data_IF_544143632640
#
_entry.id   IF_544143632640
#
_cell.length_a   1.000
_cell.length_b   1.000
_cell.length_c   1.000
_cell.angle_alpha   90.00
_cell.angle_beta   90.00
_cell.angle_gamma   90.00
#
_symmetry.space_group_name_H-M   'P 1'
#
loop_
_entity.id
_entity.type
_entity.pdbx_description
1 polymer ?
#
# COMPACT_ATOMS: atom_id res chain seq x y z
N UNK A 1 29.79 14.53 36.95
CA UNK A 1 29.51 13.49 35.63
C UNK A 1 27.66 13.63 35.38
N UNK A 2 27.84 14.23 34.00
CA UNK A 2 26.35 14.71 33.38
C UNK A 2 26.00 13.38 32.50
N UNK A 3 24.98 13.36 33.38
CA UNK A 3 24.21 12.49 32.23
C UNK A 3 22.66 12.63 31.90
N UNK A 4 22.59 12.37 30.53
CA UNK A 4 21.77 13.34 29.33
C UNK A 4 20.40 11.94 29.74
N UNK A 5 19.33 12.01 29.58
CA UNK A 5 18.10 11.19 29.39
C UNK A 5 17.03 12.01 29.30
N UNK A 6 16.64 11.77 27.57
CA UNK A 6 15.19 12.38 27.03
C UNK A 6 14.56 13.69 27.46
N UNK A 7 15.63 14.79 26.93
CA UNK A 7 14.96 15.83 26.74
C UNK A 7 14.05 16.95 27.97
N UNK A 8 14.42 16.76 28.84
CA UNK A 8 13.22 17.15 30.59
C UNK A 8 14.57 17.66 31.34
N UNK A 9 14.58 18.68 31.79
CA UNK A 9 15.59 19.19 32.99
C UNK A 9 14.56 19.19 34.24
N UNK A 10 14.73 18.19 34.83
CA UNK A 10 14.70 17.84 36.12
C UNK A 10 15.74 18.91 37.15
N UNK A 11 15.88 20.11 37.70
CA UNK A 11 16.66 20.61 38.56
C UNK A 11 15.75 20.19 39.87
N UNK A 12 16.79 19.34 40.82
CA UNK A 12 16.01 19.23 42.08
C UNK A 12 16.99 19.68 43.41
N UNK A 13 16.69 20.78 43.80
CA UNK A 13 17.52 21.87 44.46
C UNK A 13 16.95 21.07 45.82
N UNK A 14 17.74 20.19 47.16
CA UNK A 14 17.74 20.22 47.77
C UNK A 14 17.97 21.71 48.80
N UNK A 15 17.38 22.41 49.18
CA UNK A 15 17.18 23.17 50.33
C UNK A 15 16.09 24.38 50.46
N UNK A 16 14.94 24.22 51.42
CA UNK A 16 14.37 25.15 52.27
C UNK A 16 13.17 24.10 52.36
N UNK A 17 12.79 24.37 54.08
CA UNK A 17 11.30 23.69 54.11
C UNK A 17 10.57 24.99 54.11
N UNK A 18 9.40 24.13 53.25
CA UNK A 18 8.29 24.81 52.79
C UNK A 18 7.44 24.55 53.94
N UNK A 19 6.89 25.83 54.65
CA UNK A 19 5.42 25.70 55.83
C UNK A 19 4.47 26.41 54.96
N UNK A 20 3.12 25.97 54.82
CA UNK A 20 1.85 26.33 54.64
C UNK A 20 0.76 26.60 55.77
N UNK A 21 0.88 27.91 55.68
CA UNK A 21 0.05 28.57 56.25
C UNK A 21 -1.31 28.88 55.88
N UNK A 22 -2.31 27.68 56.61
CA UNK A 22 -3.49 28.19 55.83
C UNK A 22 -4.66 28.26 57.37
N UNK A 23 -5.37 29.24 57.21
CA UNK A 23 -6.14 29.57 58.53
C UNK A 23 -5.28 29.51 59.62
N UNK A 24 -4.23 30.24 59.74
CA UNK A 24 -3.67 30.64 61.41
C UNK A 24 -2.83 29.69 61.72
N UNK A 25 -3.05 28.67 61.66
CA UNK A 25 -2.32 27.57 62.50
C UNK A 25 -0.91 26.30 61.07
N UNK A 26 0.02 26.71 61.60
CA UNK A 26 1.56 25.81 60.88
C UNK A 26 0.89 24.14 61.64
N UNK A 27 0.85 23.68 59.91
CA UNK A 27 1.21 22.31 60.24
C UNK A 27 2.65 21.69 59.68
N UNK A 28 3.00 21.12 60.42
CA UNK A 28 4.96 20.33 60.22
C UNK A 28 4.21 18.94 59.55
N UNK A 29 4.61 18.89 58.16
CA UNK A 29 4.07 17.61 57.33
C UNK A 29 5.23 16.62 57.49
N UNK A 30 4.83 15.58 58.29
CA UNK A 30 5.53 14.41 58.75
C UNK A 30 5.56 13.74 57.32
N UNK A 31 7.55 13.52 56.62
CA UNK A 31 7.46 13.02 55.48
C UNK A 31 7.57 11.41 56.05
N UNK A 32 6.73 10.43 55.54
CA UNK A 32 7.30 8.92 56.26
C UNK A 32 8.40 8.54 55.47
N UNK A 33 9.04 8.56 56.35
CA UNK A 33 10.21 8.02 56.21
C UNK A 33 10.71 6.68 55.55
N UNK A 34 10.83 6.79 53.81
CA UNK A 34 11.13 5.38 53.15
C UNK A 34 12.34 4.80 53.59
N UNK A 35 12.25 3.92 54.44
CA UNK A 35 13.25 2.94 54.91
C UNK A 35 14.04 2.77 54.00
N UNK A 36 15.43 2.99 53.77
CA UNK A 36 16.77 2.28 52.34
C UNK A 36 16.70 0.95 52.31
N UNK A 37 16.17 0.31 52.23
CA UNK A 37 15.94 -0.67 52.13
C UNK A 37 14.98 -1.50 50.88
N UNK A 38 13.96 -0.60 51.41
CA UNK A 38 12.72 -0.59 49.69
C UNK A 38 13.27 0.68 48.50
N UNK A 39 14.28 1.19 48.85
CA UNK A 39 14.67 1.99 47.45
C UNK A 39 15.67 1.17 47.09
N UNK A 40 16.62 0.04 47.85
CA UNK A 40 17.50 -1.11 47.39
C UNK A 40 16.70 -2.15 46.77
N UNK A 41 15.65 -2.33 46.72
CA UNK A 41 14.88 -3.60 46.53
C UNK A 41 13.88 -3.40 45.39
N UNK A 42 13.72 -1.77 44.71
CA UNK A 42 13.19 -1.35 43.59
C UNK A 42 14.64 -1.10 42.45
N UNK A 43 16.00 -0.83 42.73
CA UNK A 43 16.93 -0.45 42.33
C UNK A 43 17.55 -2.14 41.94
N UNK A 44 17.72 -2.90 42.23
CA UNK A 44 17.55 -4.20 41.79
C UNK A 44 16.45 -4.70 40.92
N UNK A 45 15.81 -4.52 40.62
CA UNK A 45 14.48 -4.64 39.84
C UNK A 45 14.33 -4.14 38.49
N UNK A 46 15.32 -3.57 38.05
CA UNK A 46 15.70 -2.46 36.51
C UNK A 46 16.60 -3.93 36.24
N UNK A 47 15.80 -4.37 34.89
CA UNK A 47 16.76 -5.29 33.79
C UNK A 47 17.63 -4.35 33.57
N UNK A 48 19.39 -4.69 33.91
CA UNK A 48 20.45 -4.13 33.22
C UNK A 48 20.62 -3.62 31.33
N UNK A 49 19.95 -2.56 31.83
CA UNK A 49 19.78 -2.26 30.04
C UNK A 49 21.91 -2.18 29.79
N UNK A 50 21.84 -2.66 28.75
CA UNK A 50 23.74 -2.32 28.52
C UNK A 50 23.17 -0.99 28.48
N UNK A 51 23.78 0.20 28.65
CA UNK A 51 24.52 1.07 28.29
C UNK A 51 25.67 1.30 27.57
N UNK A 52 25.13 1.13 25.87
CA UNK A 52 25.72 1.20 25.31
C UNK A 52 26.99 2.98 25.31
N UNK A 53 27.32 2.60 26.02
CA UNK A 53 28.22 3.99 25.23
C UNK A 53 29.72 4.32 24.45
N UNK A 54 29.12 5.19 23.78
CA UNK A 54 29.66 5.34 21.96
C UNK A 54 30.77 5.99 22.94
N UNK A 55 32.44 5.15 22.18
CA UNK A 55 33.41 5.70 23.02
C UNK A 55 34.65 6.65 22.18
N UNK A 56 34.46 7.80 22.60
CA UNK A 56 35.67 8.79 22.00
C UNK A 56 36.87 8.55 22.05
N UNK A 57 37.72 8.70 21.23
CA UNK A 57 39.23 8.38 21.02
C UNK A 57 39.68 9.42 20.62
N UNK A 58 41.15 9.60 21.02
CA UNK A 58 41.84 10.61 20.10
C UNK A 58 43.17 9.68 19.10
N UNK A 59 43.18 9.93 17.72
CA UNK A 59 43.88 9.29 16.93
C UNK A 59 45.38 9.88 17.33
N UNK A 60 46.73 9.04 16.41
CA UNK A 60 47.45 10.12 16.85
C UNK A 60 48.03 11.34 16.30
N UNK A 61 47.51 12.10 15.70
CA UNK A 61 47.05 13.15 15.75
C UNK A 61 46.68 14.51 16.59
N UNK A 62 46.18 13.84 17.36
CA UNK A 62 45.29 13.97 18.43
C UNK A 62 43.62 14.72 18.20
N UNK A 63 43.67 14.26 17.02
CA UNK A 63 41.72 14.22 16.44
C UNK A 63 41.17 13.41 17.31
N UNK A 64 39.85 14.04 17.48
CA UNK A 64 38.72 13.38 18.34
C UNK A 64 38.33 12.25 17.09
N UNK A 65 38.20 11.33 17.57
CA UNK A 65 36.75 10.44 16.90
C UNK A 65 36.19 9.75 17.45
N UNK A 66 35.24 9.19 17.03
CA UNK A 66 33.92 8.09 17.24
C UNK A 66 33.72 7.11 17.12
N UNK A 67 34.16 5.69 17.70
CA UNK A 67 34.29 4.28 17.57
C UNK A 67 33.09 3.51 17.94
N UNK A 68 32.66 2.81 16.68
CA UNK A 68 31.16 1.92 17.17
C UNK A 68 31.39 0.69 17.32
N UNK A 69 30.79 -0.65 18.06
CA UNK A 69 31.40 -1.77 18.51
C UNK A 69 31.34 -2.61 17.19
N UNK A 70 30.95 -2.08 15.86
CA UNK A 70 31.11 -2.90 14.57
C UNK A 70 32.83 -2.51 14.07
N UNK A 71 33.61 -1.63 14.70
CA UNK A 71 34.57 -1.81 14.22
C UNK A 71 34.34 0.02 13.13
N UNK A 72 33.36 0.13 12.76
CA UNK A 72 33.49 1.65 12.26
C UNK A 72 33.81 2.98 12.90
N UNK A 73 34.27 3.55 12.58
CA UNK A 73 34.49 4.92 13.04
C UNK A 73 34.65 6.18 12.14
N UNK A 74 34.46 7.65 12.31
CA UNK A 74 34.49 8.77 12.27
C UNK A 74 34.83 9.72 12.91
N UNK A 75 35.29 10.64 11.83
CA UNK A 75 36.06 12.24 12.74
C UNK A 75 34.68 12.69 13.50
N UNK A 76 35.09 13.12 14.51
CA UNK A 76 34.09 14.03 15.69
C UNK A 76 33.40 15.35 14.89
N UNK A 77 34.54 15.68 14.10
CA UNK A 77 34.03 16.83 13.54
C UNK A 77 32.90 16.69 12.52
N UNK A 78 32.53 15.45 11.96
CA UNK A 78 31.73 14.56 10.90
C UNK A 78 30.55 14.14 11.23
N UNK A 79 30.58 14.46 12.85
CA UNK A 79 29.21 13.96 13.21
C UNK A 79 27.85 14.69 13.11
N UNK A 80 26.93 13.81 12.75
CA UNK A 80 25.23 14.38 12.39
C UNK A 80 25.12 14.76 10.58
N UNK A 81 26.44 14.04 10.38
CA UNK A 81 26.43 14.10 8.70
C UNK A 81 25.78 13.09 8.19
N UNK A 82 24.73 12.68 7.40
CA UNK A 82 24.30 11.36 6.81
C UNK A 82 25.03 11.06 5.34
N UNK A 83 25.96 11.96 4.94
CA UNK A 83 26.98 11.05 3.86
C UNK A 83 27.90 9.83 4.18
N UNK A 84 27.07 8.59 3.31
CA UNK A 84 27.90 7.31 3.48
C UNK A 84 29.64 7.39 3.41
N UNK A 85 30.05 7.94 3.08
CA UNK A 85 31.51 8.35 2.33
C UNK A 85 32.14 8.60 3.84
N UNK A 86 31.58 9.34 5.27
CA UNK A 86 32.33 9.82 6.44
C UNK A 86 32.64 8.66 7.27
N UNK A 87 31.94 7.34 7.03
CA UNK A 87 32.43 6.00 7.84
C UNK A 87 33.66 5.20 7.36
N UNK A 88 34.38 5.37 8.20
CA UNK A 88 35.81 4.59 7.38
C UNK A 88 35.64 2.66 8.41
N UNK A 89 36.16 2.08 7.87
CA UNK A 89 36.38 0.60 8.70
C UNK A 89 35.56 -0.18 8.16
N UNK A 90 34.16 0.37 7.32
CA UNK A 90 33.96 -0.75 6.63
C UNK A 90 34.59 -1.26 5.38
N UNK A 91 35.66 -2.47 5.51
CA UNK A 91 36.67 -3.17 4.78
C UNK A 91 34.58 -4.12 4.78
N UNK A 92 34.41 -3.82 3.05
CA UNK A 92 34.02 -4.68 2.76
C UNK A 92 35.20 -6.03 2.30
N UNK A 93 34.84 -7.57 2.42
CA UNK A 93 36.02 -8.52 2.18
C UNK A 93 35.01 -8.22 0.76
N UNK A 94 36.00 -8.10 0.11
CA UNK A 94 36.10 -8.09 -1.47
C UNK A 94 36.50 -9.49 -1.58
N UNK A 95 35.98 -10.58 -1.58
CA UNK A 95 35.79 -12.18 -1.50
C UNK A 95 35.00 -11.66 -2.93
N UNK A 96 35.60 -11.61 -4.08
CA UNK A 96 34.79 -12.42 -5.35
C UNK A 96 33.87 -12.72 -5.47
N UNK A 97 32.73 -12.63 -5.23
CA UNK A 97 31.49 -13.32 -5.71
C UNK A 97 30.70 -12.35 -6.31
N UNK A 98 30.95 -12.02 -7.65
CA UNK A 98 30.11 -11.44 -8.43
C UNK A 98 29.11 -12.95 -8.56
N UNK A 99 28.06 -12.38 -7.99
CA UNK A 99 26.88 -13.41 -9.13
C UNK A 99 27.03 -12.73 -10.36
N UNK A 100 27.07 -13.70 -11.22
CA UNK A 100 26.69 -13.22 -13.01
C UNK A 100 25.38 -13.19 -13.02
N UNK A 101 24.85 -11.35 -13.07
CA UNK A 101 23.63 -11.01 -13.39
C UNK A 101 23.36 -11.36 -14.93
N UNK A 102 22.93 -12.43 -15.32
CA UNK A 102 22.63 -13.08 -16.60
C UNK A 102 22.05 -11.98 -17.34
N UNK A 103 22.61 -10.73 -18.34
CA UNK A 103 21.53 -10.21 -18.73
C UNK A 103 21.73 -10.85 -20.04
N UNK A 104 21.02 -11.86 -20.49
CA UNK A 104 20.44 -12.54 -21.90
C UNK A 104 19.00 -11.96 -21.64
N UNK A 105 18.77 -11.56 -22.84
CA UNK A 105 17.67 -11.42 -23.74
C UNK A 105 16.94 -12.82 -23.95
N UNK A 106 16.14 -13.20 -22.77
CA UNK A 106 15.44 -14.34 -22.81
C UNK A 106 14.66 -14.09 -24.45
N UNK A 107 15.11 -14.39 -25.18
CA UNK A 107 14.50 -14.90 -26.80
C UNK A 107 13.08 -15.20 -26.22
N UNK A 108 11.51 -14.91 -26.83
CA UNK A 108 10.66 -15.66 -26.43
C UNK A 108 10.75 -16.65 -27.20
N UNK A 109 10.71 -17.64 -26.13
CA UNK A 109 10.92 -19.27 -26.82
C UNK A 109 10.54 -19.27 -28.51
N UNK A 110 10.94 -19.62 -29.12
CA UNK A 110 10.52 -19.42 -30.83
C UNK A 110 9.94 -21.07 -31.04
N UNK A 111 8.95 -21.22 -30.55
CA UNK A 111 7.91 -22.41 -30.51
C UNK A 111 6.76 -22.36 -29.74
N UNK A 112 5.59 -22.51 -30.43
CA UNK A 112 4.31 -23.19 -29.97
C UNK A 112 4.83 -23.93 -29.00
N UNK A 113 4.84 -23.74 -27.92
CA UNK A 113 4.69 -24.82 -26.73
C UNK A 113 3.44 -25.85 -27.32
N UNK A 114 3.40 -26.53 -27.66
CA UNK A 114 2.42 -27.81 -28.29
C UNK A 114 1.93 -28.39 -26.95
N UNK A 115 0.92 -27.85 -26.23
CA UNK A 115 0.75 -28.44 -25.36
C UNK A 115 0.19 -30.09 -25.44
N UNK A 116 0.57 -31.08 -24.80
CA UNK A 116 0.45 -32.59 -25.71
C UNK A 116 -0.92 -33.31 -25.08
N UNK A 117 -1.53 -34.40 -25.02
CA UNK A 117 -2.26 -34.48 -24.81
C UNK A 117 -2.42 -35.37 -23.17
N UNK A 118 -1.17 -35.64 -22.64
CA UNK A 118 -0.43 -36.15 -21.26
C UNK A 118 -0.41 -34.82 -20.46
N UNK A 119 0.06 -33.51 -21.47
CA UNK A 119 0.18 -32.35 -20.02
C UNK A 119 -1.57 -31.85 -20.25
N UNK A 120 -2.57 -32.13 -20.93
CA UNK A 120 -3.89 -31.96 -20.21
C UNK A 120 -4.31 -32.72 -19.41
N UNK A 121 -3.74 -33.98 -19.49
CA UNK A 121 -4.42 -35.02 -18.50
C UNK A 121 -3.51 -34.40 -17.41
N UNK A 122 -2.47 -34.47 -17.09
CA UNK A 122 -1.86 -33.72 -15.75
C UNK A 122 -2.55 -32.75 -15.32
N UNK A 123 -2.85 -31.84 -15.91
CA UNK A 123 -3.78 -30.75 -15.64
C UNK A 123 -5.03 -31.20 -15.21
N UNK A 124 -5.60 -31.60 -15.59
CA UNK A 124 -7.23 -32.54 -15.32
C UNK A 124 -6.86 -32.81 -14.32
N UNK A 125 -5.55 -33.81 -14.08
CA UNK A 125 -5.67 -34.60 -12.72
C UNK A 125 -5.45 -33.59 -11.47
N UNK A 126 -4.39 -32.37 -11.63
CA UNK A 126 -3.80 -31.89 -10.63
C UNK A 126 -5.03 -30.98 -10.45
N UNK A 127 -6.12 -30.66 -11.45
CA UNK A 127 -7.29 -29.82 -10.84
C UNK A 127 -8.78 -30.41 -10.21
N UNK A 128 -8.55 -31.81 -10.37
CA UNK A 128 -9.27 -32.90 -9.65
C UNK A 128 -8.91 -32.94 -8.52
N UNK A 129 -7.21 -33.11 -8.11
CA UNK A 129 -7.21 -33.27 -6.55
C UNK A 129 -7.08 -31.86 -5.64
N UNK A 130 -7.14 -30.76 -6.65
CA UNK A 130 -7.05 -29.63 -5.91
C UNK A 130 -8.67 -29.12 -5.77
N UNK A 131 -9.48 -29.65 -6.52
CA UNK A 131 -10.77 -29.10 -6.21
C UNK A 131 -11.27 -30.11 -5.00
N UNK A 132 -10.84 -31.87 -5.12
CA UNK A 132 -11.23 -32.10 -3.42
C UNK A 132 -10.42 -32.15 -2.81
N UNK A 133 -9.44 -30.79 -2.38
CA UNK A 133 -9.29 -30.04 -1.21
C UNK A 133 -9.66 -29.57 -1.19
N UNK A 134 -10.07 -28.56 -1.79
CA UNK A 134 -10.99 -27.52 -1.62
C UNK A 134 -11.71 -27.65 -0.69
N UNK A 135 -13.24 -28.57 -1.29
CA UNK A 135 -14.26 -29.23 -0.67
C UNK A 135 -14.00 -30.34 0.48
N UNK A 136 -12.74 -30.89 1.36
CA UNK A 136 -12.73 -31.15 2.16
C UNK A 136 -12.56 -29.91 3.29
N UNK A 137 -11.80 -28.80 2.24
CA UNK A 137 -11.40 -27.05 3.68
C UNK A 137 -12.66 -26.96 3.93
N UNK A 138 -13.62 -26.86 2.82
CA UNK A 138 -14.62 -26.51 3.09
C UNK A 138 -15.80 -27.18 3.77
N UNK A 139 -15.93 -28.31 3.69
CA UNK A 139 -16.06 -29.17 4.70
C UNK A 139 -16.21 -29.06 6.14
N UNK A 140 -14.61 -29.06 6.00
CA UNK A 140 -14.22 -28.70 7.60
C UNK A 140 -14.51 -27.20 8.16
N UNK A 141 -14.58 -26.84 7.29
CA UNK A 141 -14.97 -24.92 7.88
C UNK A 141 -16.77 -24.81 8.23
N UNK A 142 -17.19 -25.76 7.75
CA UNK A 142 -18.51 -25.81 7.67
C UNK A 142 -18.94 -26.48 9.46
N UNK A 143 -18.38 -27.49 9.22
CA UNK A 143 -18.56 -28.69 10.61
C UNK A 143 -17.51 -26.94 11.82
N UNK A 144 -16.95 -26.72 11.55
CA UNK A 144 -16.44 -25.53 12.36
C UNK A 144 -17.23 -24.80 13.12
N UNK A 145 -18.31 -24.10 11.79
CA UNK A 145 -19.03 -22.80 11.97
C UNK A 145 -20.40 -23.66 12.96
N UNK A 146 -20.74 -24.88 12.29
CA UNK A 146 -22.12 -25.58 13.31
C UNK A 146 -21.38 -25.64 14.53
N UNK A 147 -20.40 -26.51 14.83
CA UNK A 147 -19.77 -26.42 16.44
C UNK A 147 -19.69 -25.08 16.76
N UNK A 148 -19.45 -23.89 16.48
CA UNK A 148 -18.88 -22.88 17.11
C UNK A 148 -20.91 -22.29 17.07
N UNK A 149 -21.39 -22.11 16.36
CA UNK A 149 -22.76 -21.69 16.65
C UNK A 149 -23.59 -22.59 18.20
N UNK A 150 -23.59 -23.92 17.96
CA UNK A 150 -23.72 -24.66 19.13
C UNK A 150 -23.09 -24.18 20.17
N UNK A 151 -22.00 -23.64 20.59
CA UNK A 151 -20.85 -23.79 21.95
C UNK A 151 -21.95 -22.07 22.01
N UNK A 152 -22.17 -21.31 20.91
CA UNK A 152 -22.75 -19.88 21.38
C UNK A 152 -24.20 -20.39 22.07
N UNK A 153 -24.81 -20.97 21.57
CA UNK A 153 -26.18 -21.77 21.98
C UNK A 153 -26.20 -22.19 23.26
N UNK A 154 -25.20 -23.03 23.43
CA UNK A 154 -25.15 -23.56 24.87
C UNK A 154 -24.81 -22.43 26.17
N UNK A 155 -23.93 -21.32 25.52
CA UNK A 155 -23.76 -20.16 26.22
C UNK A 155 -24.51 -19.45 26.81
N UNK A 156 -25.89 -19.29 25.53
CA UNK A 156 -26.90 -18.45 25.22
C UNK A 156 -28.35 -19.08 26.77
N UNK A 157 -28.08 -20.96 26.48
CA UNK A 157 -28.94 -21.39 27.38
C UNK A 157 -28.60 -21.36 29.04
N UNK A 158 -27.16 -21.35 29.24
CA UNK A 158 -26.43 -21.54 30.62
C UNK A 158 -26.46 -19.42 31.10
N UNK A 159 -26.45 -18.52 30.57
CA UNK A 159 -26.78 -17.18 30.49
C UNK A 159 -28.20 -17.14 31.24
N UNK A 160 -29.31 -18.01 30.48
CA UNK A 160 -30.36 -17.34 30.97
C UNK A 160 -31.12 -18.07 31.89
N UNK A 161 -30.21 -19.50 32.50
CA UNK A 161 -30.47 -20.46 33.32
C UNK A 161 -29.80 -19.80 34.83
N UNK A 162 -29.03 -18.39 34.62
CA UNK A 162 -28.46 -17.93 36.06
C UNK A 162 -29.40 -17.23 36.75
N UNK A 163 -29.50 -17.59 38.05
CA UNK A 163 -30.05 -16.72 39.20
C UNK A 163 -29.61 -15.06 38.90
N UNK A 164 -28.78 -14.60 38.32
CA UNK A 164 -28.63 -12.72 38.18
C UNK A 164 -28.05 -12.67 36.91
N UNK A 165 -29.25 -12.82 36.18
CA UNK A 165 -28.79 -12.66 34.49
C UNK A 165 -29.16 -11.17 34.11
N UNK A 166 -27.38 -11.09 33.48
CA UNK A 166 -27.66 -9.61 33.05
C UNK A 166 -27.77 -9.19 31.60
N UNK A 167 -28.69 -8.79 31.67
CA UNK A 167 -29.86 -8.67 30.20
C UNK A 167 -28.70 -7.96 29.39
N UNK A 168 -27.51 -7.23 29.61
CA UNK A 168 -26.52 -6.69 28.55
C UNK A 168 -25.68 -7.64 27.93
N UNK A 169 -25.84 -8.40 28.57
CA UNK A 169 -24.94 -10.07 28.25
C UNK A 169 -25.51 -11.02 27.52
N UNK A 170 -26.67 -11.46 27.79
CA UNK A 170 -27.91 -12.16 27.06
C UNK A 170 -27.68 -11.73 25.96
N UNK A 171 -28.11 -9.50 25.46
CA UNK A 171 -28.47 -9.19 24.51
C UNK A 171 -26.96 -9.52 23.57
N UNK A 172 -25.71 -9.46 23.92
CA UNK A 172 -24.36 -9.46 23.20
C UNK A 172 -24.83 -10.80 22.62
N UNK A 173 -24.81 -12.12 23.79
CA UNK A 173 -24.58 -13.41 23.01
C UNK A 173 -25.82 -13.52 21.92
N UNK A 174 -26.76 -13.18 21.57
CA UNK A 174 -28.08 -13.43 20.88
C UNK A 174 -27.48 -12.80 19.34
N UNK A 175 -26.73 -11.53 19.55
CA UNK A 175 -26.22 -10.59 18.31
C UNK A 175 -25.19 -12.18 17.98
N UNK A 176 -24.17 -12.65 18.68
CA UNK A 176 -23.38 -13.25 18.18
C UNK A 176 -23.98 -14.59 17.66
N UNK A 177 -24.39 -15.31 18.55
CA UNK A 177 -25.46 -16.55 17.74
C UNK A 177 -26.15 -15.99 16.46
N UNK A 178 -26.62 -14.77 15.82
CA UNK A 178 -27.23 -14.29 14.98
C UNK A 178 -25.87 -14.56 13.60
N UNK A 179 -24.90 -13.76 13.86
CA UNK A 179 -23.70 -13.60 13.05
C UNK A 179 -23.21 -15.13 12.94
N UNK A 180 -23.23 -15.92 14.19
CA UNK A 180 -22.70 -17.70 14.20
C UNK A 180 -24.20 -18.28 12.74
N UNK A 181 -25.22 -18.03 12.64
CA UNK A 181 -26.02 -18.75 12.01
C UNK A 181 -25.77 -18.22 10.80
N UNK A 182 -25.55 -17.03 10.67
CA UNK A 182 -25.47 -16.30 9.16
C UNK A 182 -23.92 -16.98 8.27
N UNK A 183 -22.67 -17.08 9.05
CA UNK A 183 -21.81 -17.63 9.07
C UNK A 183 -21.71 -19.62 8.71
N UNK A 184 -22.79 -20.17 9.36
CA UNK A 184 -22.77 -21.61 8.93
C UNK A 184 -23.74 -21.56 7.50
N UNK A 185 -24.73 -20.86 7.57
CA UNK A 185 -25.46 -20.54 6.22
C UNK A 185 -24.16 -20.54 5.33
N UNK A 186 -23.23 -19.57 4.85
CA UNK A 186 -22.33 -18.93 3.58
C UNK A 186 -21.92 -20.20 4.00
N UNK A 187 -21.19 -20.81 5.33
CA UNK A 187 -19.90 -21.86 5.27
C UNK A 187 -20.38 -23.59 4.46
N UNK A 188 -22.07 -23.74 4.83
CA UNK A 188 -22.49 -24.35 4.11
C UNK A 188 -22.76 -24.31 2.73
N UNK A 189 -23.14 -23.29 1.88
CA UNK A 189 -23.22 -22.96 0.68
C UNK A 189 -22.04 -23.31 -0.29
N UNK A 190 -20.94 -22.95 0.93
CA UNK A 190 -19.40 -22.49 0.00
C UNK A 190 -19.02 -24.15 0.21
N UNK A 191 -19.59 -25.27 1.36
CA UNK A 191 -18.93 -26.37 0.78
C UNK A 191 -19.79 -27.41 -0.31
N UNK A 192 -20.98 -27.06 -0.12
CA UNK A 192 -21.86 -27.72 -1.49
C UNK A 192 -21.47 -27.04 -2.74
N UNK A 193 -20.80 -25.88 -2.92
CA UNK A 193 -20.54 -25.63 -4.35
C UNK A 193 -19.23 -26.60 -4.65
N UNK A 194 -18.36 -26.16 -3.37
CA UNK A 194 -16.61 -26.86 -3.73
C UNK A 194 -17.03 -28.31 -3.79
N UNK A 195 -18.01 -28.79 -3.07
CA UNK A 195 -18.50 -30.50 -3.37
C UNK A 195 -18.60 -30.88 -4.74
N UNK A 196 -19.64 -30.02 -5.53
CA UNK A 196 -20.03 -30.19 -6.75
C UNK A 196 -18.98 -30.07 -7.90
N UNK A 197 -18.44 -29.31 -7.21
CA UNK A 197 -16.70 -28.69 -8.38
C UNK A 197 -15.86 -29.75 -8.02
N UNK A 198 -15.78 -30.52 -7.27
CA UNK A 198 -14.73 -31.17 -6.81
C UNK A 198 -15.32 -32.69 -7.68
N UNK A 199 -16.57 -33.33 -7.78
CA UNK A 199 -17.54 -34.17 -8.39
C UNK A 199 -17.28 -34.07 -9.36
N UNK A 200 -17.83 -32.76 -10.48
CA UNK A 200 -17.27 -32.57 -11.83
C UNK A 200 -15.88 -32.56 -12.16
N UNK A 201 -15.13 -32.14 -11.54
CA UNK A 201 -13.50 -32.25 -11.65
C UNK A 201 -13.22 -33.78 -11.63
N UNK A 202 -13.61 -34.59 -10.83
CA UNK A 202 -13.57 -36.15 -11.03
C UNK A 202 -13.86 -37.07 -12.42
N UNK A 203 -15.00 -36.40 -12.51
CA UNK A 203 -16.36 -37.06 -13.65
C UNK A 203 -15.34 -36.66 -14.73
N UNK A 204 -14.72 -35.37 -15.28
CA UNK A 204 -14.20 -35.08 -16.51
C UNK A 204 -12.91 -35.86 -16.20
N UNK A 205 -11.78 -35.80 -15.47
CA UNK A 205 -11.35 -36.35 -15.43
C UNK A 205 -11.36 -38.22 -15.69
N UNK A 206 -12.16 -38.80 -15.14
CA UNK A 206 -12.68 -39.98 -15.44
C UNK A 206 -13.35 -40.65 -16.66
N UNK A 207 -13.87 -39.65 -17.06
CA UNK A 207 -14.25 -39.83 -18.79
C UNK A 207 -13.76 -39.53 -19.81
N UNK A 208 -12.23 -38.94 -19.35
CA UNK A 208 -11.51 -38.20 -20.26
C UNK A 208 -11.78 -37.22 -21.19
N UNK A 209 -12.72 -36.14 -20.91
CA UNK A 209 -13.31 -35.44 -21.51
C UNK A 209 -12.82 -34.13 -21.45
N UNK A 210 -11.46 -34.00 -20.30
CA UNK A 210 -10.90 -32.89 -19.93
C UNK A 210 -10.26 -32.08 -21.40
N UNK A 211 -10.29 -32.89 -22.45
CA UNK A 211 -9.14 -32.55 -23.85
C UNK A 211 -10.47 -31.53 -24.21
N UNK A 212 -11.85 -31.76 -24.49
CA UNK A 212 -13.23 -31.03 -24.65
C UNK A 212 -13.26 -30.00 -23.70
N UNK A 213 -13.23 -29.79 -22.88
CA UNK A 213 -13.41 -28.71 -22.27
C UNK A 213 -12.20 -27.89 -21.98
N UNK A 214 -11.41 -28.55 -22.23
CA UNK A 214 -10.21 -27.50 -22.38
C UNK A 214 -9.60 -26.97 -23.70
N UNK A 215 -10.29 -27.48 -24.54
CA UNK A 215 -10.39 -26.70 -26.22
C UNK A 215 -11.61 -25.93 -26.08
N UNK A 216 -12.38 -26.16 -25.20
CA UNK A 216 -13.57 -25.06 -25.55
C UNK A 216 -13.24 -23.91 -24.39
N UNK A 217 -13.15 -23.87 -23.34
CA UNK A 217 -12.45 -23.17 -22.42
C UNK A 217 -11.07 -22.23 -23.19
N UNK A 218 -10.52 -22.94 -24.76
CA UNK A 218 -9.43 -22.10 -25.18
C UNK A 218 -10.24 -21.57 -26.16
N UNK A 219 -11.38 -22.14 -26.98
CA UNK A 219 -12.21 -21.09 -27.68
C UNK A 219 -12.69 -20.26 -27.08
N UNK A 220 -13.74 -20.39 -26.12
CA UNK A 220 -13.99 -19.11 -25.60
C UNK A 220 -13.46 -18.27 -25.22
N UNK A 221 -12.20 -18.34 -24.64
CA UNK A 221 -11.34 -17.40 -24.30
C UNK A 221 -10.87 -16.47 -25.93
N UNK A 222 -10.91 -17.11 -27.02
CA UNK A 222 -10.45 -16.57 -27.74
C UNK A 222 -11.50 -15.71 -28.30
N UNK A 223 -12.45 -16.31 -28.53
CA UNK A 223 -14.04 -15.56 -28.72
C UNK A 223 -13.95 -14.57 -28.03
N UNK A 224 -14.00 -14.42 -26.80
CA UNK A 224 -13.82 -13.19 -26.15
C UNK A 224 -12.22 -12.18 -26.25
N UNK A 225 -11.76 -12.89 -27.09
CA UNK A 225 -10.34 -11.97 -27.29
C UNK A 225 -11.14 -10.93 -28.81
N UNK A 226 -11.25 -12.07 -29.53
CA UNK A 226 -12.10 -11.54 -30.80
C UNK A 226 -13.22 -10.53 -30.88
N UNK A 227 -13.99 -10.67 -30.00
CA UNK A 227 -15.14 -9.92 -29.54
C UNK A 227 -14.74 -8.61 -28.99
N UNK A 228 -14.02 -8.73 -28.12
CA UNK A 228 -13.20 -7.28 -27.31
C UNK A 228 -11.97 -7.02 -28.61
N UNK A 229 -12.10 -7.64 -30.00
CA UNK A 229 -10.93 -7.01 -31.09
C UNK A 229 -12.08 -6.14 -31.91
N UNK A 230 -13.45 -7.28 -32.15
CA UNK A 230 -13.97 -6.85 -33.27
C UNK A 230 -14.77 -5.69 -32.25
N UNK A 231 -15.05 -5.40 -31.14
CA UNK A 231 -15.72 -4.41 -30.13
C UNK A 231 -14.82 -3.22 -30.82
N UNK A 232 -13.55 -3.40 -30.28
CA UNK A 232 -12.61 -2.60 -30.71
C UNK A 232 -11.94 -1.91 -32.16
N UNK A 233 -12.89 -2.39 -32.75
CA UNK A 233 -12.39 -2.15 -34.67
C UNK A 233 -14.10 -1.34 -34.94
N UNK A 234 -15.24 -1.92 -34.21
CA UNK A 234 -16.16 -1.41 -34.81
C UNK A 234 -16.56 0.46 -33.29
N UNK A 235 -15.97 0.21 -32.21
CA UNK A 235 -15.52 1.53 -31.45
C UNK A 235 -14.46 2.51 -32.48
N UNK A 236 -13.51 2.14 -33.67
CA UNK A 236 -13.08 2.71 -34.70
C UNK A 236 -13.51 3.45 -35.62
N UNK A 237 -14.80 2.18 -35.89
CA UNK A 237 -16.10 2.80 -37.09
C UNK A 237 -17.37 3.83 -36.20
N UNK A 238 -17.14 4.99 -35.62
CA UNK A 238 -18.72 6.07 -35.47
C UNK A 238 -18.93 5.31 -34.44
N UNK A 239 -18.71 5.70 -33.48
CA UNK A 239 -19.91 5.73 -32.15
C UNK A 239 -21.45 5.85 -32.19
N UNK A 240 -21.33 6.74 -33.35
CA UNK A 240 -22.64 7.26 -34.04
C UNK A 240 -23.63 6.19 -34.12
N UNK A 241 -23.31 5.16 -34.28
CA UNK A 241 -24.00 3.92 -34.43
C UNK A 241 -24.75 2.72 -33.82
N UNK A 242 -24.55 3.08 -32.49
CA UNK A 242 -24.86 2.50 -31.09
C UNK A 242 -25.53 2.83 -30.14
N UNK A 243 -26.19 4.04 -30.43
CA UNK A 243 -27.10 4.95 -30.31
C UNK A 243 -28.33 4.28 -30.73
N UNK A 244 -29.39 4.09 -30.20
CA UNK A 244 -30.98 4.27 -30.72
C UNK A 244 -31.38 5.25 -30.76
N UNK A 245 -30.61 6.19 -32.05
CA UNK A 245 -31.78 7.45 -32.89
C UNK A 245 -32.90 7.56 -32.72
N UNK A 246 -34.06 7.89 -31.82
CA UNK A 246 -35.01 8.10 -31.56
C UNK A 246 -35.85 8.70 -32.92
N UNK A 247 -36.49 8.80 -34.18
CA UNK A 247 -36.67 9.59 -34.87
C UNK A 247 -36.55 10.93 -35.16
N UNK A 248 -36.53 11.73 -34.34
CA UNK A 248 -36.24 13.27 -34.50
C UNK A 248 -35.07 13.87 -34.50
N UNK A 249 -33.78 13.32 -34.84
CA UNK A 249 -32.66 13.60 -35.03
C UNK A 249 -32.15 14.15 -36.54
N UNK A 250 -33.06 15.37 -36.68
CA UNK A 250 -32.79 16.35 -37.82
C UNK A 250 -31.46 16.86 -37.77
N UNK A 251 -30.16 16.65 -38.70
CA UNK A 251 -29.14 16.44 -38.78
C UNK A 251 -29.17 18.40 -38.84
N UNK A 252 -28.40 19.13 -37.88
CA UNK A 252 -27.81 20.24 -37.90
C UNK A 252 -26.60 20.54 -37.08
N UNK A 253 -25.67 20.87 -37.49
CA UNK A 253 -23.85 20.67 -37.39
C UNK A 253 -24.24 21.21 -35.79
N UNK A 254 -24.75 20.86 -34.39
CA UNK A 254 -24.49 21.50 -33.22
C UNK A 254 -22.73 21.30 -32.89
N UNK A 255 -22.06 22.19 -33.40
CA UNK A 255 -20.51 22.48 -32.82
C UNK A 255 -20.48 22.80 -31.54
N UNK A 256 -22.49 23.30 -30.93
CA UNK A 256 -22.30 23.89 -29.45
C UNK A 256 -22.91 23.07 -28.81
N UNK A 257 -23.45 21.77 -29.01
CA UNK A 257 -24.04 21.19 -27.92
C UNK A 257 -22.47 20.89 -26.63
N UNK A 258 -23.09 21.18 -25.92
CA UNK A 258 -22.32 21.24 -24.45
C UNK A 258 -22.57 20.18 -24.35
N UNK A 259 -23.16 19.54 -24.24
CA UNK A 259 -23.71 17.84 -24.24
C UNK A 259 -22.39 16.85 -24.61
N UNK A 260 -22.08 17.19 -25.87
CA UNK A 260 -21.13 16.08 -27.09
C UNK A 260 -19.74 16.81 -27.10
N UNK A 261 -19.66 17.91 -26.95
CA UNK A 261 -18.65 18.61 -26.83
C UNK A 261 -18.28 20.00 -25.42
N UNK A 262 -17.65 18.60 -24.39
CA UNK A 262 -17.78 19.85 -23.20
C UNK A 262 -16.58 20.50 -23.66
N UNK A 263 -16.66 22.02 -22.73
CA UNK A 263 -15.59 23.14 -23.32
C UNK A 263 -14.45 22.12 -22.20
N UNK A 264 -12.99 21.97 -22.68
CA UNK A 264 -11.78 21.79 -22.11
C UNK A 264 -11.81 21.99 -20.45
N UNK A 265 -11.45 21.37 -19.68
CA UNK A 265 -11.53 21.93 -18.35
C UNK A 265 -10.16 22.78 -18.30
N UNK A 266 -10.07 24.23 -17.51
CA UNK A 266 -9.34 25.39 -17.77
C UNK A 266 -7.86 24.78 -16.87
N UNK A 267 -6.97 24.57 -18.11
CA UNK A 267 -5.68 24.36 -17.50
C UNK A 267 -4.92 25.29 -16.99
N UNK A 268 -4.56 25.77 -15.79
CA UNK A 268 -3.96 26.35 -14.81
C UNK A 268 -2.31 26.33 -15.31
N UNK A 269 -1.67 27.10 -15.46
CA UNK A 269 -0.07 27.17 -15.67
C UNK A 269 0.20 27.85 -14.08
N UNK A 270 0.95 26.92 -13.19
CA UNK A 270 1.52 27.26 -11.77
C UNK A 270 2.36 28.33 -12.17
N UNK A 271 3.61 27.64 -13.47
CA UNK A 271 4.74 28.41 -13.42
C UNK A 271 5.51 28.23 -14.92
N UNK A 272 5.82 29.47 -15.57
CA UNK A 272 6.28 29.33 -16.60
C UNK A 272 7.70 30.24 -16.78
N UNK A 273 9.20 29.54 -16.43
CA UNK A 273 9.89 30.32 -16.43
C UNK A 273 11.26 29.26 -16.88
N UNK A 274 12.62 29.43 -16.62
CA UNK A 274 13.88 29.03 -17.12
C UNK A 274 14.00 27.85 -15.63
N UNK A 275 14.38 26.87 -16.00
CA UNK A 275 15.38 25.84 -14.85
C UNK A 275 16.12 26.03 -14.80
N UNK A 276 16.36 26.44 -13.57
CA UNK A 276 17.73 26.84 -12.94
C UNK A 276 19.08 25.65 -12.97
N UNK A 277 18.74 24.27 -13.15
CA UNK A 277 19.64 23.46 -13.39
C UNK A 277 19.73 23.24 -14.92
N UNK A 278 19.09 23.26 -15.60
CA UNK A 278 19.13 22.52 -17.09
C UNK A 278 19.31 24.26 -17.68
N UNK A 279 18.89 25.33 -16.98
CA UNK A 279 18.91 26.55 -18.39
C UNK A 279 17.82 26.65 -19.40
N UNK A 280 16.96 25.32 -19.64
CA UNK A 280 15.47 25.21 -20.20
C UNK A 280 14.14 25.52 -19.78
N UNK A 281 13.29 26.18 -20.84
CA UNK A 281 12.00 26.33 -20.66
C UNK A 281 11.64 25.29 -19.97
N UNK A 282 10.83 25.99 -18.61
CA UNK A 282 10.07 25.03 -17.52
C UNK A 282 8.60 25.57 -17.28
N UNK A 283 7.54 24.83 -17.62
CA UNK A 283 6.34 25.10 -17.52
C UNK A 283 5.71 23.90 -16.88
N UNK A 284 4.88 24.31 -15.67
CA UNK A 284 4.39 23.50 -14.37
C UNK A 284 2.90 23.32 -14.72
N UNK A 285 2.28 22.59 -14.66
CA UNK A 285 0.98 22.80 -14.65
C UNK A 285 0.29 22.57 -12.96
N UNK A 286 -0.86 23.32 -12.66
CA UNK A 286 -1.84 23.21 -11.50
C UNK A 286 -1.78 21.52 -11.15
N UNK A 287 -1.19 21.61 -9.32
CA UNK A 287 -1.59 20.11 -8.92
C UNK A 287 -3.09 20.11 -8.77
N UNK A 288 -3.48 18.93 -9.16
CA UNK A 288 -4.64 18.35 -9.23
C UNK A 288 -4.92 16.94 -8.23
N UNK A 289 -6.25 16.40 -7.75
CA UNK A 289 -6.00 15.51 -6.91
C UNK A 289 -6.42 14.04 -8.11
N UNK A 290 -5.60 13.11 -7.76
CA UNK A 290 -5.90 11.76 -8.43
C UNK A 290 -6.78 10.75 -8.24
N UNK A 291 -6.50 10.30 -6.86
CA UNK A 291 -7.21 9.43 -5.99
C UNK A 291 -7.00 10.13 -4.43
N UNK A 292 -7.80 9.04 -3.77
CA UNK A 292 -7.74 9.45 -2.44
C UNK A 292 -8.12 8.07 -1.75
N UNK A 293 -7.52 7.10 -0.83
CA UNK A 293 -7.92 5.69 -0.35
C UNK A 293 -7.67 5.67 0.88
N UNK A 294 -8.63 5.18 1.56
CA UNK A 294 -8.70 5.26 3.28
C UNK A 294 -9.85 3.48 3.52
N UNK A 295 -8.52 2.67 3.97
CA UNK A 295 -9.34 1.47 4.45
C UNK A 295 -10.62 2.18 5.65
N UNK A 296 -11.49 0.84 4.89
CA UNK A 296 -12.88 0.89 6.08
C UNK A 296 -12.34 0.85 7.71
N UNK A 297 -11.47 0.12 7.78
CA UNK A 297 -11.07 0.04 9.02
C UNK A 297 -10.30 1.11 10.09
N UNK A 298 -9.90 2.27 9.01
CA UNK A 298 -9.24 3.17 9.74
C UNK A 298 -10.39 4.77 9.70
N UNK A 299 -11.56 4.27 8.67
CA UNK A 299 -12.58 5.61 8.85
C UNK A 299 -12.66 6.16 10.00
N UNK A 300 -13.43 5.25 11.30
CA UNK A 300 -13.64 5.53 12.48
C UNK A 300 -12.68 6.48 13.25
N UNK A 301 -11.11 6.03 12.84
CA UNK A 301 -10.45 7.36 13.38
C UNK A 301 -9.25 8.51 12.86
N UNK A 302 -9.88 8.44 11.45
CA UNK A 302 -9.86 9.53 10.94
C UNK A 302 -10.36 10.88 10.49
N UNK A 303 -11.73 10.66 10.95
CA UNK A 303 -12.83 11.38 10.79
C UNK A 303 -13.29 11.91 9.21
N UNK A 304 -12.45 13.13 8.77
CA UNK A 304 -13.19 13.65 7.44
C UNK A 304 -11.79 13.91 6.89
N UNK A 305 -10.83 13.21 7.15
CA UNK A 305 -9.17 12.90 6.90
C UNK A 305 -9.30 11.65 6.39
N UNK A 306 -8.56 12.12 4.64
CA UNK A 306 -8.30 10.76 3.85
C UNK A 306 -6.65 9.98 4.23
N UNK A 307 -6.83 8.77 4.08
CA UNK A 307 -5.91 8.07 5.04
C UNK A 307 -4.52 8.18 3.80
N UNK A 308 -4.54 8.25 2.88
CA UNK A 308 -3.92 8.52 2.00
C UNK A 308 -4.29 9.39 0.24
N UNK A 309 -3.64 10.28 0.26
CA UNK A 309 -4.29 11.48 -0.63
C UNK A 309 -2.82 11.29 -2.17
N UNK A 310 -3.35 10.78 -3.44
CA UNK A 310 -2.68 11.26 -4.36
C UNK A 310 -3.15 12.30 -5.11
N UNK A 311 -1.76 12.98 -5.32
CA UNK A 311 -2.20 14.46 -6.36
C UNK A 311 -0.82 14.38 -7.34
N UNK A 312 -1.30 14.69 -8.36
CA UNK A 312 -0.10 14.62 -9.71
C UNK A 312 -0.15 16.27 -10.36
N UNK A 313 0.73 16.48 -10.49
CA UNK A 313 1.15 17.43 -12.10
C UNK A 313 1.80 17.08 -12.96
N UNK A 314 1.62 17.42 -13.63
CA UNK A 314 2.60 17.43 -15.31
C UNK A 314 3.59 18.83 -15.31
N UNK A 315 5.05 18.74 -15.30
CA UNK A 315 6.01 19.48 -15.66
C UNK A 315 6.55 18.85 -17.38
N UNK A 316 6.44 20.43 -18.01
CA UNK A 316 7.46 20.33 -19.07
C UNK A 316 9.01 21.35 -19.01
N UNK A 317 10.09 20.31 -19.57
CA UNK A 317 11.18 20.93 -19.93
C UNK A 317 11.74 20.50 -20.96
N UNK A 318 12.12 21.89 -21.97
CA UNK A 318 13.09 22.05 -23.16
C UNK A 318 11.81 21.69 -24.02
N UNK A 319 10.62 21.83 -23.98
CA UNK A 319 9.96 21.63 -25.35
C UNK A 319 9.43 20.11 -25.46
N UNK A 320 9.87 19.44 -25.20
CA UNK A 320 9.50 17.86 -25.33
C UNK A 320 9.65 16.88 -24.00
N UNK A 321 10.39 17.38 -22.65
CA UNK A 321 10.57 16.46 -22.01
C UNK A 321 9.51 16.57 -20.77
N UNK A 322 8.85 15.79 -20.90
CA UNK A 322 7.87 15.62 -20.02
C UNK A 322 7.86 15.02 -18.11
N UNK A 323 7.57 15.34 -17.01
CA UNK A 323 7.33 14.64 -16.14
C UNK A 323 6.31 14.91 -15.63
N UNK A 324 5.54 13.54 -15.45
CA UNK A 324 4.93 13.23 -13.92
C UNK A 324 5.10 13.42 -12.71
N UNK A 325 5.06 14.36 -12.03
CA UNK A 325 5.04 14.41 -10.80
C UNK A 325 4.09 13.44 -9.74
N UNK A 326 4.15 12.54 -9.00
CA UNK A 326 2.71 12.56 -8.23
C UNK A 326 3.55 12.55 -6.80
N UNK A 327 2.54 13.10 -6.14
CA UNK A 327 2.81 13.75 -4.66
C UNK A 327 1.88 12.83 -3.65
N UNK A 328 2.65 12.05 -3.03
CA UNK A 328 1.27 10.74 -1.85
C UNK A 328 1.57 11.07 -0.35
N UNK A 329 0.32 11.79 -0.22
CA UNK A 329 0.36 12.50 1.45
C UNK A 329 -0.47 11.61 2.06
N UNK A 330 0.18 11.03 3.18
CA UNK A 330 -0.57 10.15 4.40
C UNK A 330 -0.96 10.75 5.59
N UNK A 331 -1.93 10.78 5.96
CA UNK A 331 -2.72 11.26 7.51
C UNK A 331 -1.86 10.66 8.42
N UNK A 332 -0.94 9.62 8.56
CA UNK A 332 -0.47 8.77 9.40
C UNK A 332 1.20 8.82 9.62
N UNK A 333 2.12 9.18 10.49
CA UNK A 333 3.09 8.98 10.78
C UNK A 333 3.75 7.57 10.50
N UNK A 334 2.95 6.81 10.82
CA UNK A 334 3.99 5.32 11.01
C UNK A 334 3.56 4.33 9.60
N UNK A 335 3.14 5.36 8.35
CA UNK A 335 3.02 4.95 7.15
C UNK A 335 4.40 4.77 6.55
N UNK A 336 5.53 5.20 6.71
CA UNK A 336 6.32 4.89 6.94
C UNK A 336 6.82 3.21 7.34
N UNK A 337 6.32 3.05 8.13
CA UNK A 337 7.24 1.59 8.41
C UNK A 337 6.45 0.56 8.12
N UNK A 338 5.06 0.81 7.33
CA UNK A 338 3.85 -0.08 6.55
C UNK A 338 4.62 -0.01 5.13
N UNK A 339 4.61 1.23 4.64
CA UNK A 339 4.86 1.32 2.78
C UNK A 339 6.19 1.77 2.51
N UNK A 340 7.26 1.50 3.56
CA UNK A 340 8.84 1.94 2.99
C UNK A 340 8.86 3.16 2.61
N UNK A 341 10.07 2.75 1.27
CA UNK A 341 10.34 3.87 0.36
C UNK A 341 9.84 3.92 -1.33
N UNK A 342 10.04 4.69 -1.74
CA UNK A 342 10.15 4.03 -3.11
C UNK A 342 11.20 4.19 -3.63
N UNK A 343 12.01 2.95 -4.44
CA UNK A 343 13.28 2.58 -4.91
C UNK A 343 13.31 3.81 -5.86
N UNK A 344 14.37 3.75 -6.72
CA UNK A 344 14.76 4.35 -7.98
C UNK A 344 14.92 3.45 -9.34
N UNK A 345 13.74 3.70 -10.16
CA UNK A 345 13.61 2.51 -10.83
C UNK A 345 12.62 1.74 -10.85
N UNK A 346 11.41 2.23 -9.52
CA UNK A 346 10.06 1.44 -9.09
C UNK A 346 9.32 1.75 -10.11
N UNK A 347 8.70 0.64 -11.27
CA UNK A 347 7.97 0.80 -11.74
C UNK A 347 6.36 1.43 -11.16
N UNK A 348 5.73 2.38 -11.67
CA UNK A 348 4.57 2.97 -12.00
C UNK A 348 3.67 2.24 -12.99
N UNK A 349 2.72 1.42 -12.57
CA UNK A 349 2.00 1.04 -14.15
C UNK A 349 0.73 1.57 -13.99
N UNK A 350 0.23 2.08 -14.65
CA UNK A 350 -1.28 3.04 -15.33
C UNK A 350 -1.83 2.29 -16.11
N UNK A 351 -3.20 1.47 -15.15
CA UNK A 351 -3.97 1.18 -16.17
C UNK A 351 -4.91 1.92 -16.81
N UNK A 352 -5.08 1.72 -18.20
CA UNK A 352 -6.16 2.71 -18.77
C UNK A 352 -8.23 1.33 -18.77
N UNK A 353 -9.25 2.37 -18.98
CA UNK A 353 -10.50 1.48 -19.13
C UNK A 353 -10.30 0.79 -20.13
N UNK A 354 -9.93 0.79 -21.10
CA UNK A 354 -9.52 0.33 -22.37
C UNK A 354 -8.83 -1.17 -22.51
N UNK A 355 -8.06 -1.42 -21.08
CA UNK A 355 -7.52 -3.04 -20.90
C UNK A 355 -6.16 -2.56 -21.14
N UNK A 356 -5.71 -1.41 -21.51
CA UNK A 356 -3.91 -0.99 -21.83
C UNK A 356 -3.35 -0.31 -20.49
N UNK A 357 -2.05 -0.59 -20.12
CA UNK A 357 -1.08 -0.10 -19.14
C UNK A 357 0.05 0.78 -19.93
N UNK A 358 0.59 1.41 -18.83
CA UNK A 358 1.43 2.33 -19.32
C UNK A 358 2.36 2.25 -17.95
N UNK A 359 3.63 1.67 -18.27
CA UNK A 359 4.54 1.35 -17.26
C UNK A 359 5.90 2.54 -17.35
N UNK A 360 5.65 3.50 -16.23
CA UNK A 360 6.80 4.78 -15.92
C UNK A 360 7.50 4.19 -15.11
N UNK A 361 8.74 4.44 -15.19
CA UNK A 361 9.87 4.65 -13.83
C UNK A 361 10.42 5.57 -13.26
N UNK A 362 10.48 5.01 -11.70
CA UNK A 362 11.35 6.84 -11.38
C UNK A 362 12.12 7.24 -11.28
N UNK A 363 12.67 8.65 -11.06
CA UNK A 363 13.52 8.79 -11.35
C UNK A 363 14.91 9.02 -10.42
N UNK A 364 14.09 8.94 -9.17
CA UNK A 364 14.99 9.02 -8.14
C UNK A 364 13.80 8.47 -6.99
N UNK A 365 14.79 7.90 -6.12
CA UNK A 365 14.33 7.29 -4.41
C UNK A 365 13.56 8.22 -3.91
N UNK A 366 12.86 8.24 -2.84
CA UNK A 366 12.16 9.07 -2.37
C UNK A 366 11.83 8.29 -0.79
N UNK A 367 12.41 8.39 0.06
CA UNK A 367 11.75 7.74 1.73
C UNK A 367 10.70 8.35 2.02
N UNK A 368 10.46 9.58 2.10
CA UNK A 368 9.71 10.46 2.36
C UNK A 368 9.49 11.19 3.31
N UNK A 369 8.99 12.49 3.58
CA UNK A 369 9.40 13.63 4.06
C UNK A 369 7.93 13.77 5.23
N UNK A 370 8.23 13.51 6.60
CA UNK A 370 7.21 13.53 7.92
C UNK A 370 7.67 15.30 8.23
N UNK A 371 6.41 15.86 8.05
CA UNK A 371 6.21 17.27 8.69
C UNK A 371 5.84 16.98 9.86
N UNK A 372 6.55 17.78 11.08
CA UNK A 372 6.37 17.46 12.54
C UNK A 372 4.79 18.72 12.52
N UNK A 373 4.52 20.06 11.45
CA UNK A 373 3.73 20.76 12.20
C UNK A 373 2.52 20.31 11.46
N UNK A 374 2.12 19.80 9.88
CA UNK A 374 0.90 19.27 9.38
C UNK A 374 0.84 17.69 10.05
N UNK A 375 1.71 17.12 10.32
CA UNK A 375 1.72 15.31 10.84
C UNK A 375 1.74 15.04 9.70
N UNK A 376 1.71 15.05 8.29
CA UNK A 376 1.76 14.48 7.21
C UNK A 376 3.07 13.67 6.88
N UNK A 377 2.61 12.77 6.53
CA UNK A 377 3.81 11.99 5.52
C UNK A 377 4.05 12.15 4.29
N UNK A 378 4.39 12.83 3.60
CA UNK A 378 4.86 13.23 2.25
C UNK A 378 5.51 12.63 1.23
N UNK A 379 5.42 11.78 -0.09
CA UNK A 379 6.26 11.26 -0.71
C UNK A 379 5.77 11.59 -2.20
N UNK A 380 7.27 12.72 -2.74
CA UNK A 380 7.37 13.37 -4.28
C UNK A 380 8.26 12.39 -4.85
N UNK A 381 7.58 11.66 -6.12
CA UNK A 381 8.42 10.79 -6.88
C UNK A 381 8.33 11.41 -8.56
N UNK A 382 9.08 11.68 -9.38
CA UNK A 382 8.93 12.28 -10.87
C UNK A 382 9.30 10.78 -11.93
N UNK A 383 8.30 10.94 -12.47
CA UNK A 383 7.88 9.78 -13.58
C UNK A 383 8.93 10.53 -14.90
N UNK A 384 9.60 10.78 -15.39
CA UNK A 384 9.86 10.62 -17.11
C UNK A 384 8.88 10.13 -17.63
N UNK A 385 8.08 10.81 -18.45
CA UNK A 385 7.38 10.11 -19.81
C UNK A 385 7.67 10.22 -21.12
N UNK A 386 7.89 9.25 -22.17
CA UNK A 386 8.63 9.48 -23.62
C UNK A 386 7.36 10.18 -24.47
N UNK A 387 7.18 10.21 -25.16
CA UNK A 387 6.21 10.90 -26.46
C UNK A 387 5.27 9.63 -26.45
N UNK A 388 5.40 8.47 -27.03
CA UNK A 388 4.68 7.31 -26.94
C UNK A 388 4.06 7.40 -26.14
N UNK A 389 4.31 7.20 -24.96
CA UNK A 389 3.30 7.13 -23.82
C UNK A 389 2.32 8.22 -23.68
N UNK A 390 2.84 9.13 -24.08
CA UNK A 390 2.26 10.94 -23.48
C UNK A 390 0.80 10.86 -24.76
N UNK A 391 0.92 10.17 -25.63
CA UNK A 391 0.08 10.25 -26.80
C UNK A 391 -1.10 9.28 -26.45
N UNK A 392 -0.63 8.24 -25.26
CA UNK A 392 -1.57 7.35 -25.09
C UNK A 392 -2.55 7.91 -23.86
N UNK A 393 -1.89 8.36 -22.88
CA UNK A 393 -2.02 9.13 -21.94
C UNK A 393 -3.16 9.98 -22.44
N UNK A 394 -2.78 10.95 -23.26
CA UNK A 394 -3.40 11.84 -23.99
C UNK A 394 -5.38 11.34 -24.22
N UNK A 395 -5.31 10.04 -24.65
CA UNK A 395 -6.09 9.76 -25.86
C UNK A 395 -7.06 8.85 -25.05
N UNK A 396 -6.28 8.41 -23.80
CA UNK A 396 -7.43 7.10 -23.09
C UNK A 396 -7.64 7.78 -22.17
N UNK A 397 -8.39 7.50 -20.91
CA UNK A 397 -9.31 7.40 -19.88
C UNK A 397 -8.24 6.39 -18.78
N UNK A 398 -8.07 6.96 -17.80
CA UNK A 398 -7.27 6.01 -16.69
C UNK A 398 -8.29 5.42 -15.84
N UNK A 399 -8.05 4.30 -15.34
CA UNK A 399 -8.96 3.24 -14.61
C UNK A 399 -8.21 3.27 -13.03
N UNK A 400 -6.56 2.41 -12.86
CA UNK A 400 -5.87 2.66 -12.06
C UNK A 400 -4.75 2.76 -11.89
N UNK A 401 -3.58 3.23 -11.01
CA UNK A 401 -2.98 3.05 -10.43
C UNK A 401 -2.02 1.89 -10.09
N UNK A 402 -0.89 1.46 -10.09
CA UNK A 402 -0.47 0.53 -9.22
C UNK A 402 0.79 1.26 -9.02
N UNK A 403 1.22 0.82 -7.53
CA UNK A 403 2.60 2.08 -6.81
C UNK A 403 3.11 0.62 -6.47
N UNK A 404 4.39 0.19 -6.86
CA UNK A 404 5.56 -0.49 -6.26
C UNK A 404 5.91 0.00 -5.26
N UNK A 405 5.48 -0.11 -4.43
CA UNK A 405 6.63 0.30 -2.65
C UNK A 405 7.93 -0.71 -2.35
N UNK A 406 8.71 -0.15 -1.72
CA UNK A 406 9.37 -1.06 -1.17
C UNK A 406 8.85 -2.27 -0.08
N UNK A 407 7.86 -2.22 0.56
CA UNK A 407 7.20 -3.31 1.04
C UNK A 407 6.61 -4.20 0.03
N UNK A 408 6.18 -4.20 -1.42
CA UNK A 408 5.05 -4.73 -2.17
C UNK A 408 4.84 -3.84 -3.02
N UNK A 409 3.17 -4.10 -3.48
CA UNK A 409 2.64 -3.55 -4.72
C UNK A 409 0.89 -2.81 -4.02
N UNK A 410 0.69 -1.75 -4.31
CA UNK A 410 -0.92 -1.31 -4.18
C UNK A 410 -1.19 -0.73 -6.03
N UNK A 411 -2.56 -1.36 -5.71
CA UNK A 411 -3.46 -0.87 -6.90
C UNK A 411 -4.30 0.04 -6.42
N UNK A 412 -4.82 1.59 -6.76
CA UNK A 412 -5.52 2.35 -6.32
C UNK A 412 -6.43 2.79 -7.50
N UNK A 413 -7.72 2.76 -7.31
CA UNK A 413 -8.57 2.99 -8.35
C UNK A 413 -8.62 4.80 -8.59
N UNK A 414 -8.97 5.57 -9.75
CA UNK A 414 -8.35 7.13 -9.92
C UNK A 414 -10.15 6.94 -10.16
N UNK A 415 -10.39 8.33 -9.33
CA UNK A 415 -11.83 8.54 -9.78
C UNK A 415 -11.84 9.69 -10.93
N UNK A 416 -10.64 11.05 -10.91
CA UNK A 416 -10.33 11.68 -12.16
C UNK A 416 -9.89 11.06 -13.23
N UNK A 417 -10.93 10.65 -14.05
CA UNK A 417 -10.68 9.50 -15.13
C UNK A 417 -9.89 10.36 -16.10
N UNK A 418 -10.12 12.04 -16.65
CA UNK A 418 -9.86 12.41 -17.44
C UNK A 418 -8.47 13.61 -17.45
N UNK A 419 -7.86 13.24 -15.80
CA UNK A 419 -6.50 14.06 -15.49
C UNK A 419 -5.67 14.20 -16.33
N UNK A 420 -5.21 13.60 -17.56
CA UNK A 420 -4.30 13.76 -18.52
C UNK A 420 -4.77 14.47 -19.78
N UNK A 421 -5.94 14.45 -19.58
CA UNK A 421 -6.00 14.96 -20.87
C UNK A 421 -6.88 16.53 -20.42
N UNK A 422 -7.22 17.07 -19.35
CA UNK A 422 -7.08 18.41 -18.55
C UNK A 422 -5.63 18.99 -18.38
N UNK A 423 -4.59 18.38 -18.11
CA UNK A 423 -3.66 18.89 -18.26
C UNK A 423 -2.24 18.74 -19.22
N UNK A 424 -2.64 18.11 -20.46
CA UNK A 424 -1.59 17.91 -21.49
C UNK A 424 -2.57 19.10 -23.19
N UNK A 425 -3.85 19.21 -22.56
CA UNK A 425 -4.57 19.98 -23.60
C UNK A 425 -4.38 21.42 -22.90
#
# INVERSE_FOLDING_TARGET
MVIFVNNVFLQIDYKKPLYRKIGGQIYKMQYMKFSRQLLLLILLSLPASTLFGQELRENEQGEKIIVWPDGSWQYFSDFGSDDPGTFHGKKEDKGDRSFPIYDGTIEPLEGYVSITENDILKIAVRKSQLAQEAANIASERAQQATAARQAIEKELANAMSAANADQEHIRRIRIRLEAAKKTELSTSLEANEARTGAERARELTAKGAYVEEFLEKQESKKRQSELSREQRQISGQNYQSLLPLTENYLGESNRDDLIMNPPPPPCTIVYDGMDERTKRPRRDVQQEVLFTYTDERLRPFLKDKEYLRCEGYLTSIGGGFRYLTLVFTFAYPNAREAYGFIEKGSVLTIKMLNGTFVNLFSGKMDMGRYDTNSQLLTYQVHYPIDRGQLNLLEKEEVDAFRVFWSSGYEEYEVFQLDFFQSQLN
#
